data_IF_177150234516
#
_entry.id   IF_177150234516
#
_cell.length_a   1.000
_cell.length_b   1.000
_cell.length_c   1.000
_cell.angle_alpha   90.00
_cell.angle_beta   90.00
_cell.angle_gamma   90.00
#
_symmetry.space_group_name_H-M   'P 1'
#
loop_
_entity.id
_entity.type
_entity.pdbx_description
1 polymer ?
#
# COMPACT_ATOMS: atom_id res chain seq x y z
N UNK A 1 -13.75 -3.00 -6.08
CA UNK A 1 -13.89 -2.42 -4.66
C UNK A 1 -12.58 -1.57 -4.71
N UNK A 2 -11.47 -2.17 -4.61
CA UNK A 2 -10.62 -1.75 -4.16
C UNK A 2 -10.66 -0.43 -5.67
N UNK A 3 -11.03 -1.24 -6.60
CA UNK A 3 -10.31 -0.82 -8.18
C UNK A 3 -11.48 -0.04 -8.61
N UNK A 4 -12.40 0.02 -7.83
CA UNK A 4 -13.33 1.47 -8.17
C UNK A 4 -13.18 2.16 -7.50
N UNK A 5 -12.26 2.47 -6.16
CA UNK A 5 -12.02 3.41 -5.61
C UNK A 5 -10.75 3.75 -6.11
N UNK A 6 -10.10 2.89 -7.12
CA UNK A 6 -8.67 3.92 -7.47
C UNK A 6 -8.72 4.46 -8.92
N UNK A 7 -9.79 4.04 -9.74
CA UNK A 7 -10.38 4.55 -10.72
C UNK A 7 -10.85 5.89 -10.49
N UNK A 8 -10.14 7.23 -10.67
CA UNK A 8 -10.27 8.62 -10.94
C UNK A 8 -10.81 9.09 -9.59
N UNK A 9 -10.15 8.42 -8.80
CA UNK A 9 -10.54 8.25 -7.24
C UNK A 9 -9.48 9.81 -7.11
N UNK A 10 -9.51 11.55 -6.50
CA UNK A 10 -9.10 12.07 -5.77
C UNK A 10 -8.60 11.62 -4.91
N UNK A 11 -7.25 12.28 -4.26
CA UNK A 11 -7.06 12.41 -2.85
C UNK A 11 -7.98 12.31 -2.10
N UNK A 12 -9.16 13.21 -1.96
CA UNK A 12 -10.04 13.71 -1.08
C UNK A 12 -10.76 12.50 -0.42
N UNK A 13 -11.36 12.08 -1.86
CA UNK A 13 -11.85 10.73 -1.91
C UNK A 13 -11.39 9.46 -1.07
N UNK A 14 -10.01 9.26 -1.51
CA UNK A 14 -9.47 8.38 -0.54
C UNK A 14 -9.26 8.54 0.61
N UNK A 15 -9.07 9.72 1.08
CA UNK A 15 -9.16 9.96 2.86
C UNK A 15 -10.61 10.30 3.36
N UNK A 16 -11.21 10.49 2.46
CA UNK A 16 -13.05 10.69 3.23
C UNK A 16 -13.21 9.20 3.33
N UNK A 17 -13.20 8.51 2.36
CA UNK A 17 -13.41 6.39 2.93
C UNK A 17 -12.54 6.27 3.59
N UNK A 18 -11.25 6.56 3.94
CA UNK A 18 -10.30 5.98 5.33
C UNK A 18 -11.05 6.44 6.53
N UNK A 19 -11.13 7.91 6.48
CA UNK A 19 -12.41 8.29 7.52
C UNK A 19 -13.15 7.88 8.15
N UNK A 20 -14.11 7.59 6.70
CA UNK A 20 -15.47 6.54 7.35
C UNK A 20 -14.98 5.62 7.82
N UNK A 21 -14.13 4.30 7.42
CA UNK A 21 -13.74 3.28 7.91
C UNK A 21 -13.35 3.35 8.98
N UNK A 22 -12.99 4.26 9.48
CA UNK A 22 -12.53 4.53 11.32
C UNK A 22 -13.66 4.95 11.89
N UNK A 23 -14.73 5.62 11.20
CA UNK A 23 -15.57 6.00 11.85
C UNK A 23 -15.40 7.28 12.93
N UNK A 24 -14.57 8.26 11.91
CA UNK A 24 -14.50 9.55 12.55
C UNK A 24 -15.01 10.47 11.55
N UNK A 25 -15.13 11.66 12.25
CA UNK A 25 -15.91 12.65 11.87
C UNK A 25 -14.55 13.71 11.17
N UNK A 26 -14.83 15.09 10.28
CA UNK A 26 -13.63 15.83 10.41
C UNK A 26 -13.38 16.17 11.42
N UNK A 27 -14.06 16.57 12.44
CA UNK A 27 -13.29 16.98 13.59
C UNK A 27 -12.30 15.96 14.71
N UNK A 28 -12.90 14.82 14.02
CA UNK A 28 -11.98 13.66 15.26
C UNK A 28 -10.84 13.51 14.18
N UNK A 29 -10.92 13.24 12.97
CA UNK A 29 -9.51 13.20 12.55
C UNK A 29 -8.63 14.19 12.40
N UNK A 30 -9.07 15.53 12.65
CA UNK A 30 -8.47 17.11 13.00
C UNK A 30 -7.51 17.05 14.27
N UNK A 31 -8.51 16.42 15.50
CA UNK A 31 -7.96 16.58 16.79
C UNK A 31 -7.18 15.43 16.47
N UNK A 32 -6.97 14.41 16.16
CA UNK A 32 -5.86 12.56 16.19
C UNK A 32 -4.53 13.37 15.67
N UNK A 33 -5.21 14.20 14.13
CA UNK A 33 -3.98 14.50 13.34
C UNK A 33 -3.27 16.24 13.38
N UNK A 34 -3.55 16.91 14.85
CA UNK A 34 -3.02 18.41 14.94
C UNK A 34 -3.17 19.06 14.15
N UNK A 35 -4.58 19.21 13.25
CA UNK A 35 -4.86 20.09 12.41
C UNK A 35 -6.07 20.12 12.35
N UNK A 36 -6.53 21.67 11.85
CA UNK A 36 -8.08 22.08 11.93
C UNK A 36 -8.95 21.57 10.69
N UNK A 37 -10.09 21.31 11.82
CA UNK A 37 -11.51 20.69 10.75
C UNK A 37 -11.51 21.29 9.31
N UNK A 38 -11.18 22.71 9.32
CA UNK A 38 -11.49 23.41 8.28
C UNK A 38 -10.36 22.90 6.98
N UNK A 39 -9.34 22.81 7.18
CA UNK A 39 -8.50 22.11 6.30
C UNK A 39 -8.07 20.45 6.13
N UNK A 40 -9.01 19.79 7.13
CA UNK A 40 -9.39 18.24 6.29
C UNK A 40 -10.41 18.70 5.93
N UNK A 41 -11.30 19.28 5.69
CA UNK A 41 -12.65 19.48 4.94
C UNK A 41 -12.08 19.94 3.60
N UNK A 42 -11.22 21.35 3.67
CA UNK A 42 -10.42 21.20 2.45
C UNK A 42 -10.15 20.67 1.28
N UNK A 43 -8.94 19.90 1.83
CA UNK A 43 -8.61 19.06 1.32
C UNK A 43 -9.29 17.68 0.77
N UNK A 44 -10.41 17.36 1.76
CA UNK A 44 -11.27 16.71 1.20
C UNK A 44 -12.10 16.78 -0.17
N UNK A 45 -12.29 18.80 -0.02
CA UNK A 45 -12.99 18.86 -1.20
C UNK A 45 -11.91 19.34 -2.17
N UNK A 46 -10.65 18.89 -2.06
CA UNK A 46 -9.95 19.52 -3.28
C UNK A 46 -9.30 21.06 -3.49
N UNK A 47 -10.47 21.93 -2.09
CA UNK A 47 -9.21 22.90 -2.30
C UNK A 47 -8.43 23.23 -2.07
N UNK A 48 -7.33 22.14 -1.26
CA UNK A 48 -6.26 22.47 -0.81
C UNK A 48 -5.47 21.12 -1.40
N UNK A 49 -4.43 21.17 -1.14
CA UNK A 49 -3.19 20.27 -1.57
C UNK A 49 -2.62 19.58 -0.40
N UNK A 50 -2.52 18.97 0.16
CA UNK A 50 -1.99 18.06 1.13
C UNK A 50 -0.49 18.12 0.70
N UNK A 51 0.50 18.40 1.58
CA UNK A 51 2.26 18.51 1.57
C UNK A 51 1.77 16.79 1.57
N UNK A 52 3.48 16.54 1.59
CA UNK A 52 4.15 15.41 1.90
C UNK A 52 3.51 14.91 3.58
N UNK A 53 4.43 16.24 4.54
CA UNK A 53 3.94 16.04 5.99
C UNK A 53 2.57 15.55 6.27
N UNK A 54 1.47 16.56 5.47
CA UNK A 54 0.13 16.23 5.84
C UNK A 54 -0.38 15.43 5.54
N UNK A 55 0.14 14.22 4.08
CA UNK A 55 -0.88 13.35 4.19
C UNK A 55 -0.43 12.16 4.92
N UNK A 56 1.41 12.19 5.81
CA UNK A 56 1.78 11.14 6.37
C UNK A 56 0.84 11.62 7.89
N UNK A 57 0.77 12.64 8.56
CA UNK A 57 0.14 12.88 9.69
C UNK A 57 -1.36 12.33 9.36
N UNK A 58 -1.63 12.31 8.66
CA UNK A 58 -3.47 12.17 8.58
C UNK A 58 -3.31 10.55 8.61
N UNK A 59 -2.20 10.35 7.61
CA UNK A 59 -2.47 8.51 7.63
C UNK A 59 -2.47 7.86 8.78
N UNK A 60 -1.47 8.43 9.19
CA UNK A 60 -0.82 7.87 10.99
C UNK A 60 -2.20 8.44 11.63
N UNK A 61 -2.93 9.11 11.97
CA UNK A 61 -4.15 9.10 12.81
C UNK A 61 -5.03 8.22 12.24
N UNK A 62 -4.91 8.07 10.83
CA UNK A 62 -6.27 6.85 10.24
C UNK A 62 -5.36 5.48 10.95
N UNK A 63 -4.40 5.30 11.33
CA UNK A 63 -3.25 4.12 11.38
C UNK A 63 -3.90 3.23 10.09
N UNK A 64 -3.62 3.86 8.78
CA UNK A 64 -3.57 3.24 7.50
C UNK A 64 -2.39 2.15 7.45
N UNK A 65 -2.64 1.12 6.79
CA UNK A 65 -0.93 0.63 6.57
C UNK A 65 0.05 0.97 5.39
N UNK A 66 1.47 0.92 5.55
CA UNK A 66 2.32 1.60 4.52
C UNK A 66 1.94 0.83 3.44
N UNK A 67 1.41 0.41 2.35
CA UNK A 67 1.23 0.20 1.44
C UNK A 67 0.15 0.96 0.90
N UNK A 68 -0.77 0.90 1.53
CA UNK A 68 -2.28 2.14 1.63
C UNK A 68 -2.01 3.47 1.46
N UNK A 69 -0.82 3.74 2.57
CA UNK A 69 -0.17 4.86 2.88
C UNK A 69 0.27 5.62 1.53
N UNK A 70 1.20 4.54 0.70
CA UNK A 70 1.37 5.13 -0.40
C UNK A 70 0.89 5.44 -1.82
N UNK A 71 -0.99 4.63 -1.62
CA UNK A 71 -1.50 5.10 -2.41
C UNK A 71 -1.93 6.53 -2.08
N UNK A 72 -2.30 6.80 -1.04
CA UNK A 72 -2.31 8.36 -0.39
C UNK A 72 -1.36 9.39 -0.95
N UNK A 73 -0.05 9.35 -0.79
CA UNK A 73 0.72 9.64 -1.65
C UNK A 73 0.77 9.95 -2.97
N UNK A 74 0.77 8.61 -3.70
CA UNK A 74 0.18 9.06 -4.83
C UNK A 74 -1.50 9.50 -5.65
N UNK A 75 -2.11 9.23 -4.83
CA UNK A 75 -3.21 10.08 -5.13
C UNK A 75 -3.22 11.40 -5.32
N UNK A 76 -1.93 12.00 -3.99
CA UNK A 76 -1.90 13.38 -3.64
C UNK A 76 -1.00 13.86 -4.76
N UNK A 77 -0.59 13.03 -5.28
CA UNK A 77 0.49 13.29 -6.70
C UNK A 77 2.12 13.48 -5.92
N UNK A 78 2.36 12.51 -5.13
CA UNK A 78 3.43 12.72 -4.00
C UNK A 78 4.19 11.31 -4.63
N UNK A 79 5.62 11.17 -4.75
CA UNK A 79 6.10 9.97 -4.63
C UNK A 79 6.37 9.04 -3.14
N UNK A 80 5.72 7.43 -3.33
CA UNK A 80 5.82 6.96 -2.29
C UNK A 80 6.82 6.70 -1.60
N UNK A 81 6.75 6.75 -0.19
CA UNK A 81 7.71 6.86 0.69
C UNK A 81 8.32 5.29 1.32
N UNK A 82 7.33 3.81 1.13
CA UNK A 82 7.72 2.75 1.28
C UNK A 82 7.33 2.32 -0.42
N UNK A 83 8.64 1.99 -0.89
CA UNK A 83 8.83 1.10 -1.93
C UNK A 83 8.93 0.10 -2.07
N UNK A 84 7.94 -1.03 -2.58
CA UNK A 84 8.23 -2.36 -2.59
C UNK A 84 9.43 -2.54 -3.78
N UNK A 85 9.91 -3.14 -2.92
CA UNK A 85 11.39 -3.78 -3.73
C UNK A 85 10.67 -4.97 -3.97
N UNK A 86 11.47 -5.24 -5.75
CA UNK A 86 11.25 -6.55 -6.75
C UNK A 86 12.10 -7.80 -5.94
N UNK A 87 11.59 -8.52 -5.91
CA UNK A 87 12.36 -10.03 -5.44
C UNK A 87 13.65 -10.03 -6.35
N UNK A 88 14.11 -9.58 -7.40
CA UNK A 88 14.83 -9.49 -8.31
C UNK A 88 16.23 -8.66 -7.83
N UNK A 89 15.54 -7.56 -6.97
CA UNK A 89 16.54 -6.02 -6.46
C UNK A 89 17.68 -7.05 -5.97
N UNK A 90 18.89 -6.33 -6.31
CA UNK A 90 19.70 -7.00 -5.22
C UNK A 90 20.35 -6.99 -4.11
N UNK A 91 19.11 -5.89 -3.42
CA UNK A 91 19.32 -5.67 -2.01
C UNK A 91 18.27 -6.95 -1.20
N UNK A 92 17.57 -7.96 -2.50
CA UNK A 92 17.02 -8.95 -2.08
C UNK A 92 17.53 -10.00 -2.27
N UNK A 93 18.96 -10.19 -2.23
CA UNK A 93 19.53 -11.52 -2.42
C UNK A 93 18.99 -12.59 -1.15
N UNK A 94 19.52 -12.30 0.27
CA UNK A 94 19.16 -12.87 1.40
C UNK A 94 17.43 -13.65 1.37
N UNK A 95 16.23 -12.60 0.55
CA UNK A 95 15.16 -13.13 0.72
C UNK A 95 14.91 -14.08 -0.30
N UNK A 96 15.55 -13.87 -1.13
CA UNK A 96 15.36 -15.48 -2.40
C UNK A 96 16.36 -16.40 -2.22
N UNK A 97 17.63 -16.53 -1.63
CA UNK A 97 17.81 -17.30 -1.17
C UNK A 97 16.68 -18.23 -0.36
N UNK A 98 16.30 -17.40 1.04
CA UNK A 98 15.58 -18.12 1.74
C UNK A 98 14.37 -18.37 1.26
N UNK A 99 13.30 -17.63 -0.19
CA UNK A 99 12.45 -18.26 -0.32
C UNK A 99 12.73 -19.66 -1.42
N UNK A 100 14.35 -19.88 -1.87
CA UNK A 100 14.50 -20.96 -3.09
C UNK A 100 14.88 -22.18 -2.14
N UNK A 101 15.23 -22.00 -0.59
CA UNK A 101 15.51 -22.99 -0.07
C UNK A 101 14.09 -23.42 0.54
N UNK A 102 13.14 -22.97 0.58
CA UNK A 102 11.90 -23.46 0.90
C UNK A 102 10.93 -23.93 0.13
N UNK A 103 11.31 -23.50 -1.13
CA UNK A 103 10.88 -24.27 -2.18
C UNK A 103 11.14 -25.42 -2.53
N UNK A 104 13.16 -25.53 -2.48
CA UNK A 104 13.73 -26.77 -2.79
C UNK A 104 13.39 -27.84 -1.78
N UNK A 105 12.71 -27.80 -0.46
CA UNK A 105 12.84 -28.82 0.63
C UNK A 105 10.64 -29.09 0.46
N UNK A 106 10.47 -28.73 -0.51
CA UNK A 106 8.98 -29.37 -1.34
C UNK A 106 9.06 -30.49 -2.04
N UNK A 107 10.44 -30.35 -3.10
CA UNK A 107 10.70 -31.28 -3.92
C UNK A 107 10.17 -32.68 -3.36
N UNK A 108 9.85 -33.44 -4.26
CA UNK A 108 10.25 -33.25 -6.14
C UNK A 108 8.40 -32.62 -5.97
N UNK A 109 7.27 -32.02 -4.93
CA UNK A 109 5.91 -31.98 -5.22
C UNK A 109 6.31 -30.68 -5.50
N UNK A 110 5.49 -30.42 -6.67
CA UNK A 110 5.34 -28.74 -7.22
C UNK A 110 5.06 -27.39 -6.08
N UNK A 111 5.81 -26.68 -6.35
CA UNK A 111 5.82 -25.65 -5.16
C UNK A 111 6.04 -24.29 -5.60
N UNK A 112 5.45 -23.18 -5.44
CA UNK A 112 6.01 -21.92 -6.27
C UNK A 112 5.30 -20.46 -5.30
N UNK A 113 6.34 -19.78 -5.56
CA UNK A 113 6.27 -18.67 -4.78
C UNK A 113 5.66 -17.47 -5.91
N UNK A 114 4.82 -16.91 -5.22
CA UNK A 114 3.90 -15.79 -5.50
C UNK A 114 4.02 -14.40 -5.10
N UNK A 115 4.13 -13.16 -5.90
CA UNK A 115 4.03 -11.98 -5.08
C UNK A 115 2.20 -11.78 -4.78
N UNK A 116 2.03 -10.72 -4.33
CA UNK A 116 0.12 -10.14 -3.99
C UNK A 116 -0.52 -10.05 -5.10
N UNK A 117 0.18 -9.62 -6.64
CA UNK A 117 -0.49 -9.76 -7.45
C UNK A 117 -0.52 -10.88 -8.48
N UNK A 118 -0.13 -12.16 -7.63
CA UNK A 118 -0.04 -13.38 -8.53
C UNK A 118 0.66 -13.59 -9.17
N UNK A 119 1.88 -12.57 -9.58
CA UNK A 119 2.64 -13.27 -10.17
C UNK A 119 3.96 -14.07 -10.09
N UNK A 120 4.13 -15.01 -10.55
CA UNK A 120 5.41 -16.06 -10.21
C UNK A 120 6.53 -15.58 -10.28
N UNK A 121 7.50 -15.73 -9.11
CA UNK A 121 8.71 -15.16 -8.59
C UNK A 121 9.72 -16.11 -8.78
N UNK A 122 9.53 -17.32 -8.04
CA UNK A 122 10.17 -18.90 -8.28
C UNK A 122 9.01 -19.62 -8.26
N UNK A 123 10.00 -20.57 -8.68
CA UNK A 123 9.50 -22.14 -8.73
C UNK A 123 10.72 -22.98 -8.61
N UNK A 124 9.87 -24.38 -8.06
CA UNK A 124 11.40 -25.10 -8.07
C UNK A 124 10.97 -26.69 -9.29
N UNK A 125 11.95 -27.46 -9.00
CA UNK A 125 12.07 -28.04 -9.98
C UNK A 125 10.36 -29.29 -10.57
N UNK A 126 10.19 -29.51 -9.54
CA UNK A 126 8.61 -30.27 -9.43
C UNK A 126 7.70 -29.55 -10.01
N UNK A 127 7.54 -27.70 -9.94
CA UNK A 127 6.51 -27.12 -10.29
C UNK A 127 7.05 -26.25 -11.95
N UNK A 128 8.61 -26.70 -12.30
CA UNK A 128 8.74 -26.47 -13.48
C UNK A 128 8.64 -27.77 -14.46
N UNK A 129 8.42 -28.89 -13.82
CA UNK A 129 8.61 -29.92 -15.04
C UNK A 129 7.28 -29.81 -15.36
N UNK A 130 6.92 -29.74 -17.27
CA UNK A 130 5.77 -30.10 -17.95
C UNK A 130 4.95 -31.27 -17.50
N UNK A 131 3.43 -31.12 -17.65
CA UNK A 131 2.63 -31.85 -17.07
C UNK A 131 2.08 -32.76 -18.42
#
# INVERSE_FOLDING_TARGET
MLEAMTAGATFGDVLRDWRRRRRLSQLDLALEADVSARHVSFVENGRSKPSRAMVLRLAAALEVPPREQNQLLVAAGLAPVYAERPLDDPGMAAVRAGVARVLAAYEPYPCLAVNRNWDVLQINSGAGTPL
#
